data_IF_757743893497
#
_entry.id   IF_757743893497
#
_cell.length_a   1.000
_cell.length_b   1.000
_cell.length_c   1.000
_cell.angle_alpha   90.00
_cell.angle_beta   90.00
_cell.angle_gamma   90.00
#
_symmetry.space_group_name_H-M   'P 1'
#
loop_
_entity.id
_entity.type
_entity.pdbx_description
1 polymer ?
#
# COMPACT_ATOMS: atom_id res chain seq x y z
N UNK A 1 -67.32 11.45 13.36
CA UNK A 1 -66.36 12.16 12.80
C UNK A 1 -65.21 11.76 13.81
N UNK A 2 -64.00 11.88 13.58
CA UNK A 2 -62.91 12.28 14.52
C UNK A 2 -61.62 10.93 14.00
N UNK A 3 -61.14 11.88 12.71
CA UNK A 3 -59.41 11.01 12.28
C UNK A 3 -58.54 11.53 13.68
N UNK A 4 -58.32 10.85 14.31
CA UNK A 4 -56.79 11.43 15.28
C UNK A 4 -56.14 11.62 15.08
N UNK A 5 -55.22 12.29 14.43
CA UNK A 5 -54.04 12.22 14.41
C UNK A 5 -53.34 13.09 15.60
N UNK A 6 -52.30 11.55 15.52
CA UNK A 6 -50.90 11.65 16.17
C UNK A 6 -49.81 12.28 16.05
N UNK A 7 -48.83 13.28 16.03
CA UNK A 7 -47.93 13.63 15.67
C UNK A 7 -46.81 13.16 16.76
N UNK A 8 -45.67 12.53 16.42
CA UNK A 8 -44.68 12.05 17.33
C UNK A 8 -43.43 12.57 17.06
N UNK A 9 -42.97 13.07 17.55
CA UNK A 9 -41.64 13.67 17.28
C UNK A 9 -40.81 12.94 18.13
N UNK A 10 -39.47 12.24 17.36
CA UNK A 10 -38.67 11.34 17.50
C UNK A 10 -37.35 12.61 17.70
N UNK A 11 -36.63 12.58 18.83
CA UNK A 11 -35.22 13.22 18.52
C UNK A 11 -34.12 12.49 19.11
N UNK A 12 -33.24 12.78 18.53
CA UNK A 12 -31.60 12.15 18.62
C UNK A 12 -30.91 12.57 19.87
N UNK A 13 -30.69 11.38 20.86
CA UNK A 13 -29.89 11.93 22.04
C UNK A 13 -28.69 12.04 21.39
N UNK A 14 -28.25 13.10 22.05
CA UNK A 14 -26.76 14.11 21.96
C UNK A 14 -25.33 13.41 21.33
N UNK A 15 -25.82 12.43 22.57
CA UNK A 15 -24.61 11.47 22.78
C UNK A 15 -24.34 10.55 21.32
N UNK A 16 -25.38 10.79 20.43
CA UNK A 16 -25.36 9.75 19.15
C UNK A 16 -24.36 10.19 18.74
N UNK A 17 -24.33 12.01 18.50
CA UNK A 17 -23.27 12.64 18.12
C UNK A 17 -21.77 11.99 18.07
N UNK A 18 -21.44 11.98 19.17
CA UNK A 18 -20.50 11.45 19.55
C UNK A 18 -20.39 10.15 19.19
N UNK A 19 -20.81 9.23 19.35
CA UNK A 19 -20.84 7.51 18.71
C UNK A 19 -20.70 7.70 17.26
N UNK A 20 -21.39 8.10 16.33
CA UNK A 20 -21.19 8.15 15.26
C UNK A 20 -20.04 8.88 14.66
N UNK A 21 -19.62 10.02 15.53
CA UNK A 21 -18.26 10.50 15.43
C UNK A 21 -17.18 9.64 15.48
N UNK A 22 -17.16 9.34 16.60
CA UNK A 22 -15.95 8.16 17.13
C UNK A 22 -16.22 6.74 15.98
N UNK A 23 -17.29 6.30 15.78
CA UNK A 23 -17.24 5.30 14.61
C UNK A 23 -16.27 5.83 13.14
N UNK A 24 -16.67 7.12 12.90
CA UNK A 24 -16.15 7.64 11.37
C UNK A 24 -14.97 7.74 11.90
N UNK A 25 -14.70 8.22 12.81
CA UNK A 25 -12.87 8.69 12.93
C UNK A 25 -12.07 7.80 13.26
N UNK A 26 -12.56 6.47 14.07
CA UNK A 26 -11.80 5.87 14.79
C UNK A 26 -11.30 5.90 16.11
N UNK A 27 -11.68 6.76 16.40
CA UNK A 27 -10.74 7.35 18.01
C UNK A 27 -12.10 8.50 18.35
N UNK A 28 -11.71 8.53 19.49
CA UNK A 28 -12.79 9.08 20.85
C UNK A 28 -12.27 10.70 20.95
N UNK A 29 -12.89 11.79 20.73
CA UNK A 29 -12.74 12.87 20.50
C UNK A 29 -13.33 13.74 22.06
N UNK A 30 -11.88 13.44 22.85
CA UNK A 30 -12.05 14.09 24.32
C UNK A 30 -12.35 15.88 24.17
N UNK A 31 -11.66 16.47 22.77
CA UNK A 31 -12.23 17.98 23.38
C UNK A 31 -11.61 19.00 22.29
N UNK A 32 -11.85 20.14 21.90
CA UNK A 32 -11.48 21.28 20.75
C UNK A 32 -9.82 20.83 20.53
N UNK A 33 -8.87 20.90 21.79
CA UNK A 33 -7.89 20.71 21.45
C UNK A 33 -7.07 19.15 20.59
N UNK A 34 -7.82 18.11 21.16
CA UNK A 34 -7.87 16.94 20.65
C UNK A 34 -8.13 17.03 19.04
N UNK A 35 -9.07 17.35 18.79
CA UNK A 35 -9.88 17.34 17.31
C UNK A 35 -9.11 18.15 16.55
N UNK A 36 -8.11 19.54 17.39
CA UNK A 36 -7.09 20.38 16.34
C UNK A 36 -6.06 19.49 16.02
N UNK A 37 -5.67 18.58 17.15
CA UNK A 37 -4.50 17.82 16.94
C UNK A 37 -4.82 17.04 15.81
N UNK A 38 -5.94 16.06 16.00
CA UNK A 38 -5.98 15.02 15.28
C UNK A 38 -6.44 15.73 13.29
N UNK A 39 -7.10 17.31 13.15
CA UNK A 39 -6.78 17.47 11.96
C UNK A 39 -5.74 17.82 11.65
N UNK A 40 -4.84 18.40 12.30
CA UNK A 40 -3.17 18.32 11.90
C UNK A 40 -2.49 17.30 11.00
N UNK A 41 -2.42 15.79 12.32
CA UNK A 41 -2.66 14.89 11.95
C UNK A 41 -2.54 14.27 10.19
N UNK A 42 -4.33 14.10 10.35
CA UNK A 42 -4.73 13.80 9.09
C UNK A 42 -4.60 14.74 7.78
N UNK A 43 -4.07 16.24 7.79
CA UNK A 43 -3.94 17.06 7.03
C UNK A 43 -2.65 16.40 6.42
N UNK A 44 -1.65 16.15 7.63
CA UNK A 44 -0.48 16.21 6.83
C UNK A 44 -0.53 14.50 6.39
N UNK A 45 -1.31 13.73 6.70
CA UNK A 45 -1.32 12.37 6.07
C UNK A 45 -1.79 12.36 4.64
N UNK A 46 -2.66 13.38 5.02
CA UNK A 46 -3.66 13.44 3.47
C UNK A 46 -2.53 14.19 2.98
N UNK A 47 -2.22 14.75 2.35
CA UNK A 47 -0.88 15.89 1.63
C UNK A 47 0.10 14.76 1.22
N UNK A 48 0.62 13.98 2.27
CA UNK A 48 1.83 12.71 1.47
C UNK A 48 0.50 11.50 0.55
N UNK A 49 -0.14 11.26 1.27
CA UNK A 49 -1.68 10.05 0.67
C UNK A 49 -1.41 10.53 -0.96
N UNK A 50 -1.83 12.11 -1.23
CA UNK A 50 -2.47 12.72 -2.05
C UNK A 50 -1.03 12.73 -3.49
N UNK A 51 0.11 13.04 -2.97
CA UNK A 51 0.93 12.80 -3.63
C UNK A 51 1.28 10.91 -4.30
N UNK A 52 0.99 10.11 -3.50
CA UNK A 52 1.17 8.89 -4.03
C UNK A 52 0.07 7.93 -4.65
N UNK A 53 -1.74 8.70 -4.65
CA UNK A 53 -2.71 8.19 -4.37
C UNK A 53 -2.81 7.40 -5.55
N UNK A 54 -2.50 7.61 -6.71
CA UNK A 54 -2.94 7.44 -8.21
C UNK A 54 -1.82 6.13 -8.68
N UNK A 55 -0.63 6.30 -7.93
CA UNK A 55 0.37 5.70 -8.08
C UNK A 55 0.30 4.48 -7.40
N UNK A 56 -0.59 4.26 -6.18
CA UNK A 56 -1.20 3.60 -5.53
C UNK A 56 -2.13 2.53 -6.03
N UNK A 57 -2.89 3.32 -6.90
CA UNK A 57 -4.16 3.06 -7.65
C UNK A 57 -3.42 1.71 -9.09
N UNK A 58 -2.45 2.81 -9.28
CA UNK A 58 -2.01 2.16 -10.66
C UNK A 58 -1.25 0.80 -10.26
N UNK A 59 -0.54 0.75 -9.14
CA UNK A 59 0.20 -0.38 -9.33
C UNK A 59 -0.14 -1.51 -8.50
N UNK A 60 -1.76 -1.39 -7.70
CA UNK A 60 -2.56 -2.80 -7.94
C UNK A 60 -3.39 -3.29 -8.70
N UNK A 61 -3.36 -2.57 -9.47
CA UNK A 61 -3.88 -3.17 -11.03
C UNK A 61 -2.91 -3.45 -12.21
N UNK A 62 -1.78 -3.04 -12.24
CA UNK A 62 -0.83 -3.04 -12.97
C UNK A 62 0.65 -4.03 -12.56
N UNK A 63 0.94 -4.07 -11.12
CA UNK A 63 1.95 -4.12 -10.49
C UNK A 63 2.74 -2.95 -10.91
N UNK A 64 2.86 -1.82 -11.25
CA UNK A 64 3.70 -0.64 -11.34
C UNK A 64 2.79 0.55 -11.15
N UNK A 65 3.10 1.77 -10.65
CA UNK A 65 2.65 2.52 -10.44
C UNK A 65 3.67 3.94 -10.08
N UNK A 66 3.28 5.15 -10.81
CA UNK A 66 4.05 6.39 -10.93
C UNK A 66 3.65 7.36 -10.16
N UNK A 67 4.14 7.85 -9.36
CA UNK A 67 3.80 8.94 -8.90
C UNK A 67 4.77 10.55 -9.17
N UNK A 68 4.42 11.39 -10.52
CA UNK A 68 5.10 12.25 -10.70
C UNK A 68 5.20 13.44 -9.71
N UNK A 69 6.13 14.23 -9.73
CA UNK A 69 6.63 15.19 -8.68
C UNK A 69 5.65 16.57 -8.63
N UNK A 70 4.82 16.73 -7.34
CA UNK A 70 4.34 18.34 -7.49
C UNK A 70 5.35 19.19 -7.72
N UNK A 71 4.70 20.70 -8.63
CA UNK A 71 5.86 21.81 -8.67
C UNK A 71 6.25 22.22 -8.02
N UNK A 72 6.06 22.25 -6.70
CA UNK A 72 6.51 22.82 -5.46
C UNK A 72 8.06 21.53 -4.68
N UNK A 73 8.12 20.29 -5.58
CA UNK A 73 9.10 19.27 -5.64
C UNK A 73 10.16 19.81 -6.65
N UNK A 74 10.00 20.91 -7.43
CA UNK A 74 11.13 21.12 -8.15
C UNK A 74 11.97 21.88 -8.33
N UNK A 75 13.03 21.35 -8.29
CA UNK A 75 14.41 22.71 -8.10
C UNK A 75 15.00 23.10 -9.07
N UNK A 76 14.90 24.26 -9.40
CA UNK A 76 15.51 25.01 -10.86
C UNK A 76 16.76 25.29 -10.30
N UNK A 77 17.90 24.98 -11.41
CA UNK A 77 19.46 25.19 -11.36
C UNK A 77 19.25 26.77 -11.72
N UNK A 78 19.90 27.51 -11.90
CA UNK A 78 20.66 28.73 -12.19
C UNK A 78 20.41 28.28 -13.68
N UNK A 79 19.69 29.68 -14.33
CA UNK A 79 19.93 29.42 -16.09
C UNK A 79 21.22 29.85 -16.80
N UNK A 80 21.70 28.80 -17.47
CA UNK A 80 23.04 29.58 -18.00
C UNK A 80 22.76 29.87 -19.87
N UNK A 81 23.45 31.15 -19.84
CA UNK A 81 23.42 31.26 -21.58
C UNK A 81 24.15 29.97 -22.26
N UNK A 82 24.10 29.91 -23.20
CA UNK A 82 24.42 28.36 -24.10
C UNK A 82 24.66 29.56 -25.72
N UNK A 83 26.10 28.96 -26.07
CA UNK A 83 25.83 29.51 -27.37
C UNK A 83 26.54 28.54 -28.43
N UNK A 84 25.72 28.57 -29.04
CA UNK A 84 25.85 27.43 -30.32
C UNK A 84 26.25 27.98 -31.69
N UNK A 85 27.37 28.45 -32.33
CA UNK A 85 27.54 29.25 -33.45
C UNK A 85 28.06 30.30 -33.07
N UNK A 86 26.79 31.19 -34.50
CA UNK A 86 26.41 32.09 -33.95
C UNK A 86 25.30 32.93 -32.76
N UNK A 87 24.69 31.45 -32.76
CA UNK A 87 23.26 32.19 -32.19
C UNK A 87 23.97 32.03 -30.61
N UNK A 88 22.85 32.59 -29.58
CA UNK A 88 22.96 31.87 -27.93
C UNK A 88 21.24 31.68 -27.77
N UNK A 89 21.59 31.33 -26.85
CA UNK A 89 20.21 30.13 -25.87
C UNK A 89 20.07 30.62 -24.29
N UNK A 90 18.64 29.88 -23.73
CA UNK A 90 19.65 29.95 -22.39
C UNK A 90 19.09 28.32 -21.43
N UNK A 91 19.81 28.13 -21.01
CA UNK A 91 19.85 26.28 -21.06
C UNK A 91 19.01 26.71 -19.15
N UNK A 92 17.54 26.01 -19.22
CA UNK A 92 16.79 25.78 -17.84
C UNK A 92 17.17 24.54 -17.71
N UNK A 93 17.60 23.65 -16.41
CA UNK A 93 18.05 22.82 -16.19
C UNK A 93 16.46 22.61 -14.65
N UNK A 94 15.64 21.59 -14.84
CA UNK A 94 14.98 21.71 -13.45
C UNK A 94 14.78 20.02 -12.89
N UNK A 95 15.44 19.73 -11.28
CA UNK A 95 15.44 18.21 -11.18
C UNK A 95 13.98 18.17 -10.00
N UNK A 96 13.70 16.59 -10.10
CA UNK A 96 12.49 16.83 -9.60
C UNK A 96 12.37 14.98 -8.99
N UNK A 97 12.02 15.00 -8.05
CA UNK A 97 11.57 13.19 -7.95
C UNK A 97 10.79 12.51 -7.85
N UNK A 98 10.61 11.38 -8.76
CA UNK A 98 9.66 10.62 -9.42
C UNK A 98 9.31 9.57 -7.88
N UNK A 99 8.47 9.44 -7.56
CA UNK A 99 8.08 7.94 -6.85
C UNK A 99 7.77 7.02 -7.75
N UNK A 100 8.29 5.86 -7.79
CA UNK A 100 7.88 4.71 -8.85
C UNK A 100 7.65 3.24 -7.05
N UNK A 101 6.31 2.75 -7.58
CA UNK A 101 5.83 1.90 -7.28
C UNK A 101 5.97 0.61 -7.33
N UNK A 102 6.48 -0.40 -7.42
CA UNK A 102 6.23 -2.09 -7.52
C UNK A 102 5.69 -3.05 -6.98
N UNK A 103 5.09 -3.44 -7.60
CA UNK A 103 3.97 -4.82 -6.11
C UNK A 103 4.61 -6.21 -6.97
N UNK A 104 5.21 -6.93 -6.31
CA UNK A 104 5.65 -8.28 -6.59
C UNK A 104 4.95 -9.64 -5.94
N UNK A 105 4.52 -10.62 -6.46
CA UNK A 105 4.28 -11.25 -5.53
C UNK A 105 5.48 -12.33 -4.76
N UNK A 106 5.14 -12.70 -3.73
CA UNK A 106 5.95 -13.65 -2.94
C UNK A 106 4.93 -14.75 -2.69
N UNK A 107 5.54 -16.24 -3.25
CA UNK A 107 5.36 -17.03 -2.77
C UNK A 107 5.76 -17.83 -1.46
N UNK A 108 4.90 -18.44 -0.73
CA UNK A 108 5.85 -19.22 -0.01
C UNK A 108 5.21 -20.74 0.32
N UNK A 109 5.58 -21.91 0.15
CA UNK A 109 5.08 -23.16 0.27
C UNK A 109 5.27 -23.66 2.18
N UNK A 110 4.16 -24.77 2.32
CA UNK A 110 4.31 -25.21 3.59
C UNK A 110 3.93 -26.60 2.98
N UNK A 111 5.14 -27.19 3.28
CA UNK A 111 5.47 -28.95 2.68
C UNK A 111 5.55 -29.81 3.67
N UNK A 112 4.89 -29.78 4.90
CA UNK A 112 4.98 -30.33 5.83
C UNK A 112 5.05 -31.90 5.98
N UNK A 113 6.08 -32.98 6.16
CA UNK A 113 6.55 -34.33 6.20
C UNK A 113 5.63 -34.69 7.14
N UNK A 114 4.51 -35.84 7.03
CA UNK A 114 3.25 -36.67 7.94
C UNK A 114 3.90 -38.04 7.42
N UNK A 115 4.53 -38.77 8.07
CA UNK A 115 4.52 -40.13 8.36
C UNK A 115 4.13 -41.05 7.18
N UNK A 116 2.69 -41.24 6.83
CA UNK A 116 2.39 -42.22 6.18
C UNK A 116 1.65 -41.76 5.31
N UNK A 117 1.21 -42.71 4.67
CA UNK A 117 0.09 -42.08 3.09
C UNK A 117 -1.10 -41.66 4.01
N UNK A 118 -1.69 -42.62 4.94
CA UNK A 118 -2.93 -42.67 5.50
C UNK A 118 -2.49 -41.24 6.37
N UNK A 119 -2.01 -40.73 6.81
CA UNK A 119 -2.01 -39.71 7.55
C UNK A 119 -2.13 -38.13 7.09
N UNK A 120 -1.23 -38.74 5.56
CA UNK A 120 -1.49 -37.12 4.63
C UNK A 120 -2.51 -37.09 3.99
N UNK A 121 -3.41 -37.81 4.06
CA UNK A 121 -4.54 -37.76 3.30
C UNK A 121 -5.73 -37.75 4.37
N UNK A 122 -5.28 -37.80 5.61
CA UNK A 122 -6.16 -37.62 6.50
C UNK A 122 -6.17 -35.82 7.13
N UNK A 123 -5.11 -35.75 6.87
CA UNK A 123 -4.55 -33.92 6.84
C UNK A 123 -5.55 -33.27 5.39
N UNK A 124 -4.91 -33.75 4.65
CA UNK A 124 -6.00 -33.36 3.19
C UNK A 124 -7.58 -33.21 3.69
N UNK A 125 -8.00 -34.28 4.39
CA UNK A 125 -9.39 -33.86 4.53
C UNK A 125 -9.41 -33.39 5.60
N UNK A 126 -8.70 -33.17 6.90
CA UNK A 126 -8.98 -31.82 7.48
C UNK A 126 -8.97 -30.69 7.44
N UNK A 127 -8.09 -30.17 6.13
CA UNK A 127 -7.99 -28.83 5.33
C UNK A 127 -8.84 -28.69 4.78
N UNK A 128 -10.01 -29.65 4.01
CA UNK A 128 -10.85 -29.61 2.41
C UNK A 128 -12.10 -29.36 3.19
N UNK A 129 -12.53 -29.85 4.64
CA UNK A 129 -13.25 -29.77 5.04
C UNK A 129 -14.57 -28.51 5.15
N UNK A 130 -13.92 -27.70 5.50
CA UNK A 130 -14.56 -26.35 5.39
C UNK A 130 -14.51 -25.38 4.32
N UNK A 131 -13.60 -26.18 3.07
CA UNK A 131 -13.11 -24.78 1.95
C UNK A 131 -14.34 -24.90 1.43
N UNK A 132 -15.42 -25.59 0.91
CA UNK A 132 -16.35 -25.60 0.02
C UNK A 132 -17.56 -24.57 0.62
N UNK A 133 -17.74 -24.10 1.36
CA UNK A 133 -18.34 -23.58 2.19
C UNK A 133 -17.68 -22.36 2.51
N UNK A 134 -16.29 -21.79 3.01
CA UNK A 134 -15.54 -20.86 2.81
C UNK A 134 -14.13 -20.69 2.63
N UNK A 135 -13.63 -20.85 1.65
CA UNK A 135 -12.50 -21.01 0.96
C UNK A 135 -10.96 -20.18 1.81
N UNK A 136 -11.78 -18.85 2.33
CA UNK A 136 -10.74 -18.57 3.48
C UNK A 136 -10.73 -19.14 4.98
N UNK A 137 -11.75 -20.59 5.32
CA UNK A 137 -11.28 -21.27 6.30
C UNK A 137 -10.01 -21.56 6.38
N UNK A 138 -9.49 -22.54 5.85
CA UNK A 138 -8.31 -23.03 5.88
C UNK A 138 -6.91 -22.06 6.49
N UNK A 139 -6.91 -20.89 6.54
CA UNK A 139 -6.05 -20.05 6.45
C UNK A 139 -6.17 -19.95 8.33
N UNK A 140 -7.44 -20.52 8.74
CA UNK A 140 -7.51 -20.48 10.45
C UNK A 140 -7.36 -21.70 10.75
N UNK A 141 -6.95 -22.63 10.70
CA UNK A 141 -7.08 -23.87 10.86
C UNK A 141 -5.66 -24.15 11.25
N UNK A 142 -6.06 -24.63 12.59
CA UNK A 142 -4.65 -25.06 13.21
C UNK A 142 -4.07 -26.33 13.14
N UNK A 143 -2.81 -26.32 12.67
CA UNK A 143 -2.05 -26.79 11.94
C UNK A 143 -0.82 -27.07 13.23
N UNK A 144 -0.47 -28.35 13.72
CA UNK A 144 0.62 -28.46 14.95
C UNK A 144 0.64 -27.61 15.87
N UNK A 145 -0.53 -26.94 16.40
CA UNK A 145 -0.55 -26.22 17.58
C UNK A 145 -0.20 -24.82 17.20
N UNK A 146 0.03 -24.42 15.75
CA UNK A 146 -0.41 -23.46 15.07
C UNK A 146 -1.27 -22.84 14.01
N UNK A 147 -1.91 -21.79 13.91
CA UNK A 147 -2.69 -21.25 12.47
C UNK A 147 -1.72 -21.13 10.93
N UNK A 148 -2.23 -22.34 10.15
CA UNK A 148 -1.85 -22.10 9.29
C UNK A 148 -1.09 -20.33 8.36
N UNK A 149 -2.15 -19.56 8.84
CA UNK A 149 -2.02 -18.38 8.20
C UNK A 149 -0.49 -18.04 9.29
N UNK A 150 0.00 -18.01 10.55
CA UNK A 150 0.91 -17.85 11.05
C UNK A 150 2.21 -18.40 10.42
N UNK A 151 2.08 -19.43 9.81
CA UNK A 151 2.99 -20.20 9.42
C UNK A 151 4.00 -19.38 8.34
N UNK A 152 2.68 -19.50 7.18
CA UNK A 152 3.03 -19.08 5.49
C UNK A 152 3.31 -17.82 6.00
N UNK A 153 3.06 -16.73 6.85
CA UNK A 153 3.11 -15.35 6.68
C UNK A 153 4.70 -15.17 7.35
N UNK A 154 4.87 -15.84 8.12
CA UNK A 154 6.61 -16.23 8.63
C UNK A 154 6.95 -16.50 7.61
N UNK A 155 7.21 -17.37 6.65
CA UNK A 155 7.87 -17.67 5.19
C UNK A 155 8.30 -16.72 4.14
N UNK A 156 6.58 -15.71 4.35
CA UNK A 156 6.50 -14.84 3.27
C UNK A 156 7.51 -13.64 4.11
N UNK A 157 7.58 -13.12 5.39
CA UNK A 157 8.38 -12.62 5.85
C UNK A 157 9.76 -12.53 5.65
N UNK A 158 10.29 -14.25 6.08
CA UNK A 158 11.80 -13.98 5.95
C UNK A 158 12.05 -14.62 4.36
N UNK A 159 11.68 -14.41 3.56
CA UNK A 159 11.61 -14.02 2.01
C UNK A 159 11.91 -12.32 2.04
N UNK A 160 10.97 -11.65 2.27
CA UNK A 160 11.22 -10.13 1.66
C UNK A 160 12.34 -9.72 2.57
N UNK A 161 12.91 -10.37 3.89
CA UNK A 161 14.02 -9.85 4.47
C UNK A 161 15.34 -10.24 3.68
N UNK A 162 15.26 -10.99 2.43
CA UNK A 162 15.74 -11.66 1.59
C UNK A 162 16.98 -10.70 0.75
N UNK A 163 16.08 -9.86 0.17
CA UNK A 163 16.30 -8.55 -1.22
C UNK A 163 17.66 -7.63 0.02
N UNK A 164 18.83 -7.70 -0.45
CA UNK A 164 19.54 -7.21 0.09
C UNK A 164 19.96 -5.92 -0.38
N UNK A 165 20.31 -4.61 0.57
CA UNK A 165 20.28 -3.28 0.54
C UNK A 165 21.01 -2.59 -0.86
N UNK A 166 21.90 -3.40 -1.75
CA UNK A 166 23.02 -3.24 -2.81
C UNK A 166 21.76 -3.51 -3.64
N UNK A 167 21.29 -4.74 -3.85
CA UNK A 167 20.17 -4.91 -5.00
C UNK A 167 19.44 -4.01 -4.87
N UNK A 168 18.28 -3.57 -3.75
CA UNK A 168 17.89 -2.28 -4.02
C UNK A 168 18.51 -0.68 -4.39
N UNK A 169 19.26 -0.83 -3.68
CA UNK A 169 20.63 0.80 -4.70
C UNK A 169 20.47 0.32 -6.16
N UNK A 170 20.86 -0.91 -6.74
CA UNK A 170 21.26 -1.41 -8.45
C UNK A 170 19.64 -0.69 -8.94
N UNK A 171 18.98 -1.35 -8.91
CA UNK A 171 17.32 -1.43 -8.70
C UNK A 171 17.33 0.13 -8.98
N UNK A 172 17.26 0.83 -8.38
CA UNK A 172 17.28 2.40 -8.29
C UNK A 172 17.71 3.21 -8.85
N UNK A 173 19.24 2.79 -9.08
CA UNK A 173 20.24 3.64 -10.06
C UNK A 173 19.55 3.38 -11.63
N UNK A 174 19.58 2.07 -11.97
CA UNK A 174 18.75 1.47 -13.09
C UNK A 174 18.04 1.75 -13.22
N UNK A 175 16.74 2.24 -12.57
CA UNK A 175 15.38 3.14 -12.95
C UNK A 175 15.82 4.64 -13.15
N UNK A 176 16.32 4.88 -12.66
CA UNK A 176 16.94 6.34 -12.74
C UNK A 176 17.75 6.69 -14.28
N UNK A 177 18.66 5.65 -14.33
CA UNK A 177 19.55 5.99 -15.49
C UNK A 177 18.19 6.04 -16.73
N UNK A 178 17.27 4.58 -16.95
CA UNK A 178 16.35 4.63 -18.02
C UNK A 178 15.59 5.70 -18.24
N UNK A 179 14.89 6.68 -17.24
CA UNK A 179 14.28 7.65 -16.92
C UNK A 179 15.35 8.95 -17.53
N UNK A 180 16.55 8.64 -17.75
CA UNK A 180 17.16 10.18 -17.60
C UNK A 180 17.72 10.01 -19.31
N UNK A 181 18.33 9.08 -19.49
CA UNK A 181 18.90 8.31 -21.05
C UNK A 181 18.00 7.92 -21.79
N UNK A 182 16.99 7.56 -21.89
CA UNK A 182 15.78 7.42 -22.65
C UNK A 182 16.12 6.29 -22.97
N UNK A 183 17.06 5.40 -22.73
CA UNK A 183 17.05 4.01 -23.78
C UNK A 183 16.55 3.23 -23.43
N UNK A 184 15.53 2.64 -24.14
CA UNK A 184 14.63 1.84 -24.48
C UNK A 184 15.41 0.44 -24.03
N UNK A 185 16.35 0.56 -23.51
CA UNK A 185 17.58 -0.56 -23.33
C UNK A 185 17.33 -1.79 -22.42
N UNK A 186 17.46 -2.69 -22.56
CA UNK A 186 17.23 -4.25 -21.67
C UNK A 186 17.88 -4.25 -20.38
N UNK A 187 17.40 -4.63 -19.29
CA UNK A 187 17.44 -4.55 -17.98
C UNK A 187 17.98 -6.04 -17.93
N UNK A 188 19.26 -6.27 -17.79
CA UNK A 188 19.93 -6.89 -17.35
C UNK A 188 20.08 -7.06 -15.69
N UNK A 189 19.47 -8.32 -14.97
CA UNK A 189 20.24 -8.18 -13.50
C UNK A 189 20.31 -9.77 -13.51
N UNK A 190 21.57 -9.68 -13.09
CA UNK A 190 22.37 -10.76 -12.98
C UNK A 190 22.39 -11.21 -11.18
N UNK A 191 21.69 -12.03 -11.04
CA UNK A 191 21.95 -12.57 -9.38
C UNK A 191 22.21 -13.88 -9.04
#
# INVERSE_FOLDING_TARGET
MGEGVADIDLHAPDELYDQVLKEIVGEEIRGKDHLLQLMQEFTNAKKEYDQIADALKMVKQTGYGVAAPAISDMVLEEPEIIRQGSRFGVRLKAVAPSIHMIKVEVESEFAPIIGTEKQSEELVRYLMQDFEEDPLSIWQSDIFGRSLSSIVREGIQAKLSLMPENARFKLKETLERIINEGSGGLIAIIL
#
